data_IF_449629788870
#
_entry.id   IF_449629788870
#
_cell.length_a   1.000
_cell.length_b   1.000
_cell.length_c   1.000
_cell.angle_alpha   90.00
_cell.angle_beta   90.00
_cell.angle_gamma   90.00
#
_symmetry.space_group_name_H-M   'P 1'
#
loop_
_entity.id
_entity.type
_entity.pdbx_description
1 polymer ?
#
# COMPACT_ATOMS: atom_id res chain seq x y z
N UNK A 1 28.74 4.51 2.32
CA UNK A 1 28.65 3.17 1.47
C UNK A 1 29.78 2.76 1.42
N UNK A 2 29.64 1.01 1.81
CA UNK A 2 30.59 -0.11 1.38
C UNK A 2 30.00 -0.73 0.33
N UNK A 3 30.38 -0.94 -0.97
CA UNK A 3 30.23 -2.16 -2.33
C UNK A 3 31.09 -3.52 -1.89
N UNK A 4 30.20 -4.44 -1.73
CA UNK A 4 31.39 -5.77 -2.02
C UNK A 4 30.33 -6.40 -2.96
N UNK A 5 31.09 -7.13 -3.93
CA UNK A 5 30.13 -8.07 -5.27
C UNK A 5 31.68 -8.52 -5.75
N UNK A 6 31.63 -9.35 -6.52
CA UNK A 6 32.20 -11.03 -7.10
C UNK A 6 33.80 -10.13 -8.69
N UNK A 7 32.95 -8.87 -9.07
CA UNK A 7 33.61 -8.12 -9.91
C UNK A 7 32.85 -6.99 -9.78
N UNK A 8 34.35 -6.06 -10.58
CA UNK A 8 34.11 -4.68 -10.51
C UNK A 8 34.12 -4.21 -11.76
N UNK A 9 33.87 -2.63 -12.19
CA UNK A 9 34.41 -2.39 -13.17
C UNK A 9 34.55 -0.52 -12.82
N UNK A 10 35.51 0.19 -12.66
CA UNK A 10 35.73 1.09 -12.48
C UNK A 10 36.57 2.58 -13.92
N UNK A 11 35.06 3.27 -13.95
CA UNK A 11 35.37 4.02 -14.89
C UNK A 11 35.69 5.53 -14.41
N UNK A 12 37.01 6.26 -14.02
CA UNK A 12 37.52 7.16 -12.84
C UNK A 12 37.35 8.27 -13.44
N UNK A 13 36.97 8.66 -14.61
CA UNK A 13 36.94 9.87 -15.35
C UNK A 13 35.62 10.50 -15.34
N UNK A 14 34.16 8.91 -15.42
CA UNK A 14 33.34 9.37 -15.14
C UNK A 14 32.71 9.49 -13.98
N UNK A 15 33.44 8.69 -12.84
CA UNK A 15 32.88 8.45 -11.36
C UNK A 15 31.88 7.64 -11.27
N UNK A 16 31.82 6.69 -12.12
CA UNK A 16 30.84 5.81 -12.53
C UNK A 16 31.73 4.08 -11.99
N UNK A 17 31.17 3.40 -10.77
CA UNK A 17 31.60 2.06 -10.79
C UNK A 17 29.99 1.09 -11.19
N UNK A 18 30.51 -0.05 -11.74
CA UNK A 18 30.01 -0.66 -12.13
C UNK A 18 30.45 -2.46 -11.05
N UNK A 19 29.50 -2.58 -10.27
CA UNK A 19 29.66 -3.86 -9.84
C UNK A 19 28.48 -5.51 -10.28
N UNK A 20 28.97 -6.67 -10.08
CA UNK A 20 28.17 -7.62 -10.81
C UNK A 20 28.50 -8.92 -9.73
N UNK A 21 27.15 -9.86 -9.67
CA UNK A 21 27.59 -10.87 -8.79
C UNK A 21 27.60 -10.20 -7.39
N UNK A 22 26.31 -11.18 -6.77
CA UNK A 22 26.18 -11.11 -5.22
C UNK A 22 26.49 -9.63 -5.05
N UNK A 23 26.06 -8.58 -5.33
CA UNK A 23 26.12 -7.03 -4.89
C UNK A 23 25.77 -7.25 -3.97
N UNK A 24 26.20 -6.17 -2.72
CA UNK A 24 25.75 -6.26 -1.61
C UNK A 24 26.55 -4.64 -1.29
N UNK A 25 25.42 -3.42 -0.55
CA UNK A 25 25.74 -2.09 -0.43
C UNK A 25 24.99 -1.78 0.82
N UNK A 26 26.18 -1.42 2.13
CA UNK A 26 25.97 -1.45 3.92
C UNK A 26 26.32 0.17 3.78
N UNK A 27 25.05 1.06 4.38
CA UNK A 27 25.23 2.14 4.89
C UNK A 27 24.71 2.36 6.54
N UNK A 28 24.23 3.44 6.99
CA UNK A 28 23.54 3.63 8.02
C UNK A 28 22.57 3.55 8.01
N UNK A 29 21.88 2.12 8.76
CA UNK A 29 20.68 2.12 8.62
C UNK A 29 20.05 1.52 7.08
N UNK A 30 20.85 1.54 6.10
CA UNK A 30 20.62 1.21 4.89
C UNK A 30 21.07 -0.20 4.34
N UNK A 31 20.49 -1.18 3.90
CA UNK A 31 21.02 -2.29 2.97
C UNK A 31 20.54 -2.40 1.54
N UNK A 32 21.23 -2.88 1.01
CA UNK A 32 20.64 -3.25 -0.63
C UNK A 32 21.69 -4.32 -1.02
N UNK A 33 20.81 -5.55 -1.97
CA UNK A 33 21.67 -6.51 -2.25
C UNK A 33 20.58 -7.24 -3.92
N UNK A 34 21.44 -7.39 -4.87
CA UNK A 34 21.19 -7.43 -6.10
C UNK A 34 22.26 -8.39 -6.98
N UNK A 35 21.96 -8.49 -8.20
CA UNK A 35 22.74 -9.12 -8.86
C UNK A 35 23.72 -7.94 -9.38
N UNK A 36 23.31 -7.25 -10.05
CA UNK A 36 24.56 -6.20 -10.23
C UNK A 36 24.13 -4.71 -9.74
N UNK A 37 24.81 -3.76 -9.93
CA UNK A 37 24.71 -2.46 -9.39
C UNK A 37 25.60 -1.49 -10.30
N UNK A 38 25.39 -0.06 -10.21
CA UNK A 38 25.38 1.33 -11.13
C UNK A 38 26.13 2.09 -10.20
N UNK A 39 27.02 2.35 -9.39
CA UNK A 39 26.84 3.88 -9.22
C UNK A 39 27.72 4.96 -9.38
N UNK A 40 26.55 5.68 -9.19
CA UNK A 40 27.34 7.20 -9.17
C UNK A 40 27.08 8.32 -8.56
N UNK A 41 27.59 9.03 -8.52
CA UNK A 41 27.86 10.34 -7.74
C UNK A 41 27.04 10.33 -6.92
N UNK A 42 25.97 10.81 -7.18
CA UNK A 42 24.18 11.11 -6.15
C UNK A 42 23.46 9.84 -7.30
N UNK A 43 23.55 8.93 -7.32
CA UNK A 43 21.83 8.07 -7.69
C UNK A 43 23.28 6.28 -7.74
N UNK A 44 22.41 5.26 -7.50
CA UNK A 44 22.82 3.72 -7.43
C UNK A 44 21.79 3.42 -8.10
N UNK A 45 22.02 2.52 -9.06
CA UNK A 45 21.17 1.86 -10.24
C UNK A 45 21.52 0.62 -9.68
N UNK A 46 20.55 -0.44 -9.29
CA UNK A 46 20.84 -1.68 -8.76
C UNK A 46 19.42 -2.62 -9.75
N UNK A 47 20.16 -3.98 -10.66
CA UNK A 47 19.38 -4.84 -10.98
C UNK A 47 19.45 -6.26 -10.57
N UNK A 48 18.36 -6.89 -10.81
CA UNK A 48 18.29 -8.46 -10.69
C UNK A 48 18.19 -8.85 -9.14
N UNK A 49 17.17 -9.15 -8.77
CA UNK A 49 16.90 -9.79 -8.03
C UNK A 49 16.87 -8.86 -6.44
N UNK A 50 16.63 -8.02 -6.30
CA UNK A 50 16.67 -6.75 -6.16
C UNK A 50 16.45 -6.29 -4.51
N UNK A 51 17.04 -6.78 -3.36
CA UNK A 51 16.27 -6.24 -2.30
C UNK A 51 16.91 -4.98 -1.75
N UNK A 52 15.98 -4.20 -0.49
CA UNK A 52 16.57 -3.18 -0.27
C UNK A 52 15.88 -2.83 1.05
N UNK A 53 16.59 -2.39 2.17
CA UNK A 53 16.09 -2.02 3.32
C UNK A 53 16.51 -0.87 3.97
N UNK A 54 15.59 0.00 4.16
CA UNK A 54 15.61 1.20 4.71
C UNK A 54 15.53 1.21 6.47
N UNK A 55 16.09 1.24 7.49
CA UNK A 55 15.67 1.64 8.78
C UNK A 55 15.02 2.94 8.83
N UNK A 56 15.62 4.06 8.04
CA UNK A 56 15.24 5.21 8.24
C UNK A 56 13.82 5.59 7.88
N UNK A 57 13.13 4.74 6.42
CA UNK A 57 12.43 4.92 6.40
C UNK A 57 10.97 3.58 6.90
N UNK A 58 12.04 2.89 7.31
CA UNK A 58 11.35 1.38 7.71
C UNK A 58 10.70 0.89 6.78
N UNK A 59 11.43 0.33 5.80
CA UNK A 59 10.71 -0.27 4.68
C UNK A 59 11.67 -1.12 4.05
N UNK A 60 10.82 -2.45 3.74
CA UNK A 60 11.67 -3.20 2.72
C UNK A 60 10.86 -3.15 1.55
N UNK A 61 11.88 -3.67 0.51
CA UNK A 61 11.58 -3.55 -0.68
C UNK A 61 12.44 -4.58 -1.75
N UNK A 62 11.53 -5.24 -2.49
CA UNK A 62 12.11 -6.48 -3.37
C UNK A 62 11.55 -5.71 -4.91
N UNK A 63 12.62 -6.17 -5.99
CA UNK A 63 11.48 -5.46 -7.29
C UNK A 63 13.25 -6.28 -8.46
N UNK A 64 13.09 -6.41 -9.49
CA UNK A 64 13.96 -6.25 -10.49
C UNK A 64 15.05 -5.46 -10.76
N UNK A 65 14.33 -4.03 -10.75
CA UNK A 65 15.05 -2.95 -10.88
C UNK A 65 15.00 -1.82 -9.87
N UNK A 66 16.11 -1.13 -9.34
CA UNK A 66 15.85 -0.21 -8.45
C UNK A 66 17.06 1.43 -8.39
N UNK A 67 15.68 2.34 -8.65
CA UNK A 67 16.89 3.83 -8.82
C UNK A 67 16.92 4.26 -7.14
N UNK A 68 17.49 4.49 -6.64
CA UNK A 68 18.14 5.05 -5.47
C UNK A 68 18.69 6.57 -5.77
N UNK A 69 18.00 7.56 -5.15
CA UNK A 69 18.32 9.00 -5.01
C UNK A 69 18.14 9.40 -3.81
N UNK A 70 19.08 10.29 -3.23
CA UNK A 70 18.90 11.02 -1.48
C UNK A 70 17.12 10.95 -1.10
N UNK A 71 16.18 11.13 -1.93
CA UNK A 71 15.11 10.94 -1.43
C UNK A 71 13.89 10.63 -2.32
N UNK A 72 14.70 9.61 -3.32
CA UNK A 72 13.71 8.62 -3.66
C UNK A 72 13.83 7.36 -4.17
N UNK A 73 13.05 6.83 -4.21
CA UNK A 73 13.16 5.43 -4.43
C UNK A 73 12.36 4.91 -5.50
N UNK A 74 13.00 4.29 -6.77
CA UNK A 74 11.88 3.95 -7.73
C UNK A 74 12.43 2.59 -7.89
N UNK A 75 11.33 1.43 -8.04
CA UNK A 75 11.53 0.63 -8.43
C UNK A 75 10.36 -0.10 -9.37
N UNK A 76 10.75 -1.03 -10.36
CA UNK A 76 10.22 -1.44 -11.35
C UNK A 76 10.28 -3.35 -11.79
N UNK A 77 9.49 -3.87 -11.95
CA UNK A 77 8.96 -5.19 -12.56
C UNK A 77 8.91 -5.87 -11.56
N UNK A 78 7.29 -6.33 -11.19
CA UNK A 78 7.33 -7.44 -10.01
C UNK A 78 7.59 -6.28 -8.36
N UNK A 79 7.49 -5.30 -8.33
CA UNK A 79 7.84 -4.29 -7.23
C UNK A 79 7.40 -4.74 -6.22
N UNK A 80 7.44 -4.64 -4.90
CA UNK A 80 6.93 -4.91 -3.45
C UNK A 80 7.94 -3.57 -2.32
N UNK A 81 6.90 -3.41 -1.58
CA UNK A 81 7.27 -2.95 -0.51
C UNK A 81 6.46 -2.90 0.23
N UNK A 82 7.23 -3.22 1.73
CA UNK A 82 6.46 -3.40 2.87
C UNK A 82 6.85 -2.55 4.05
N UNK A 83 6.06 -2.13 4.63
CA UNK A 83 6.46 -1.00 5.48
C UNK A 83 6.37 -1.73 7.54
N UNK A 84 7.69 -1.72 7.98
CA UNK A 84 8.15 -2.53 8.81
C UNK A 84 8.60 -1.45 10.24
N UNK A 85 8.02 -2.31 11.64
CA UNK A 85 8.59 -1.21 12.65
C UNK A 85 7.15 -0.71 12.95
N UNK A 86 6.26 -0.95 14.32
CA UNK A 86 5.12 -0.90 15.11
C UNK A 86 4.21 -2.10 14.83
N UNK A 87 2.84 -2.10 15.36
CA UNK A 87 2.32 -3.33 15.29
C UNK A 87 1.83 -4.09 14.25
N UNK A 88 1.81 -3.93 13.09
CA UNK A 88 1.16 -4.05 12.12
C UNK A 88 1.60 -3.69 11.08
N UNK A 89 2.11 -5.12 9.64
CA UNK A 89 2.77 -4.33 8.48
C UNK A 89 1.42 -4.52 7.39
N UNK A 90 2.10 -2.95 6.35
CA UNK A 90 0.98 -3.11 5.10
C UNK A 90 2.35 -3.97 4.14
N UNK A 91 1.68 -4.44 3.32
CA UNK A 91 2.14 -4.76 1.90
C UNK A 91 2.05 -4.58 0.64
N UNK A 92 2.38 -3.66 -0.32
CA UNK A 92 2.31 -3.13 -1.64
C UNK A 92 2.64 -3.51 -2.79
N UNK A 93 2.04 -4.22 -3.64
CA UNK A 93 2.80 -4.83 -4.69
C UNK A 93 1.79 -4.04 -6.23
N UNK A 94 2.71 -4.02 -6.66
CA UNK A 94 2.80 -3.31 -8.19
C UNK A 94 4.00 -3.57 -9.27
N UNK A 95 3.95 -3.08 -10.55
CA UNK A 95 4.86 -3.36 -11.50
C UNK A 95 5.91 -2.13 -11.61
N UNK A 96 4.87 -0.98 -10.99
CA UNK A 96 6.19 0.20 -10.58
C UNK A 96 5.95 0.40 -9.18
N UNK A 97 7.03 1.20 -8.52
CA UNK A 97 6.31 2.22 -7.32
C UNK A 97 7.21 3.27 -7.75
N UNK A 98 6.93 4.45 -6.81
CA UNK A 98 7.77 5.38 -6.78
C UNK A 98 7.63 6.03 -5.02
N UNK A 99 8.84 6.08 -4.34
CA UNK A 99 8.70 6.13 -2.84
C UNK A 99 9.72 7.40 -2.51
N UNK A 100 9.22 8.64 -2.11
CA UNK A 100 9.52 10.30 -2.10
C UNK A 100 8.77 10.74 -1.07
N UNK A 101 9.37 11.20 0.24
CA UNK A 101 9.07 12.25 0.94
C UNK A 101 7.78 11.41 1.42
N UNK A 102 7.66 9.89 2.29
CA UNK A 102 6.70 9.40 2.83
C UNK A 102 5.50 9.20 1.89
N UNK A 103 5.52 9.56 0.69
CA UNK A 103 4.84 8.78 0.13
C UNK A 103 4.99 8.53 -0.74
N UNK A 104 3.92 7.18 -1.39
CA UNK A 104 4.52 5.79 -2.46
C UNK A 104 3.36 6.20 -3.55
N UNK A 105 3.29 6.18 -4.51
CA UNK A 105 3.30 6.23 -5.97
C UNK A 105 3.14 4.94 -6.66
N UNK A 106 2.16 4.59 -6.85
CA UNK A 106 2.46 3.04 -7.36
C UNK A 106 1.39 2.82 -8.94
N UNK A 107 1.80 1.87 -9.69
CA UNK A 107 0.93 1.79 -10.82
C UNK A 107 0.93 0.19 -11.53
N UNK A 108 0.29 -0.18 -12.24
CA UNK A 108 -0.41 -1.36 -13.22
C UNK A 108 -0.53 -2.36 -12.11
N UNK A 109 -1.81 -2.85 -11.75
CA UNK A 109 -2.42 -3.40 -11.25
C UNK A 109 -1.46 -3.62 -9.31
N UNK A 110 -1.50 -2.17 -9.33
CA UNK A 110 -1.68 -2.14 -7.39
C UNK A 110 -2.83 -3.13 -6.48
N UNK A 111 -1.52 -4.02 -5.74
CA UNK A 111 -2.40 -4.66 -4.73
C UNK A 111 -1.66 -3.86 -3.12
N UNK A 112 -2.58 -3.28 -2.04
CA UNK A 112 -2.52 -2.94 -0.95
C UNK A 112 -2.99 -4.50 -0.07
N UNK A 113 -2.31 -5.09 1.17
CA UNK A 113 -2.65 -5.72 1.77
C UNK A 113 -2.74 -5.70 3.54
N UNK A 114 -3.43 -5.26 4.21
CA UNK A 114 -2.95 -4.97 5.90
C UNK A 114 -2.92 -6.30 6.64
N UNK A 115 -3.58 -6.55 7.64
CA UNK A 115 -4.07 -7.38 8.74
C UNK A 115 -5.15 -8.01 8.22
N UNK A 116 -5.90 -7.37 8.23
CA UNK A 116 -7.98 -7.73 8.02
C UNK A 116 -8.15 -6.92 6.48
N UNK A 117 -7.63 -6.93 5.49
CA UNK A 117 -7.93 -5.84 4.63
C UNK A 117 -7.19 -6.26 3.44
N UNK A 118 -7.49 -6.60 2.24
CA UNK A 118 -6.79 -6.02 1.08
C UNK A 118 -7.27 -5.56 0.07
N UNK A 119 -7.00 -4.45 -0.87
CA UNK A 119 -7.20 -3.82 -2.08
C UNK A 119 -6.43 -3.68 -3.26
N UNK A 120 -7.45 -3.82 -4.35
CA UNK A 120 -6.53 -3.70 -6.21
C UNK A 120 -7.24 -2.57 -6.49
N UNK A 121 -6.65 -1.88 -7.05
CA UNK A 121 -6.60 -0.84 -8.78
C UNK A 121 -5.80 -0.78 -9.40
N UNK A 122 -5.68 0.31 -10.28
CA UNK A 122 -4.90 0.24 -11.66
C UNK A 122 -3.64 1.18 -11.05
N UNK A 123 -3.63 1.68 -9.87
CA UNK A 123 -2.91 2.63 -8.92
C UNK A 123 -3.35 2.97 -7.71
N UNK A 124 -2.26 3.85 -7.45
CA UNK A 124 -2.56 3.78 -5.73
C UNK A 124 -1.47 4.77 -5.17
N UNK A 125 -2.08 5.83 -4.47
CA UNK A 125 -1.18 7.10 -3.88
C UNK A 125 -1.34 6.29 -2.18
N UNK A 126 -0.39 6.41 -1.60
CA UNK A 126 0.06 5.62 -0.21
C UNK A 126 0.72 7.20 1.09
N UNK A 127 0.05 7.70 1.23
CA UNK A 127 0.40 8.99 2.34
C UNK A 127 0.79 8.08 4.08
N UNK A 128 2.11 8.01 3.67
CA UNK A 128 2.17 7.01 5.30
C UNK A 128 1.84 7.55 6.65
N UNK A 129 2.14 8.94 6.62
CA UNK A 129 2.13 10.15 7.93
C UNK A 129 0.71 9.96 8.32
N UNK A 130 -0.49 10.18 7.07
CA UNK A 130 -1.78 10.08 7.42
C UNK A 130 -2.15 8.91 7.34
N UNK A 131 -1.94 7.55 6.95
CA UNK A 131 -2.27 6.15 7.06
C UNK A 131 -3.53 6.27 6.01
N UNK A 132 -3.15 7.22 4.72
CA UNK A 132 -4.23 7.06 3.83
C UNK A 132 -3.80 6.73 2.50
N UNK A 133 -4.61 5.96 1.54
CA UNK A 133 -4.30 5.14 0.41
C UNK A 133 -5.15 5.82 -0.55
N UNK A 134 -5.53 6.11 -1.57
CA UNK A 134 -5.93 6.37 -2.59
C UNK A 134 -5.81 5.04 -3.27
N UNK A 135 -6.75 4.33 -3.78
CA UNK A 135 -6.62 3.47 -5.26
C UNK A 135 -7.42 3.98 -6.15
N UNK A 136 -7.24 4.14 -7.29
CA UNK A 136 -7.43 4.43 -8.58
C UNK A 136 -7.57 3.43 -9.62
N UNK A 137 -8.82 3.90 -10.19
CA UNK A 137 -9.58 2.90 -11.18
C UNK A 137 -9.83 1.55 -11.02
N UNK A 138 -10.91 0.58 -11.34
CA UNK A 138 -11.12 -0.69 -11.22
C UNK A 138 -10.88 -1.03 -9.55
N UNK A 139 -11.59 -0.50 -8.93
CA UNK A 139 -10.59 -0.08 -7.11
C UNK A 139 -11.65 -0.83 -6.46
N UNK A 140 -11.32 -1.58 -5.75
CA UNK A 140 -11.98 -2.66 -4.56
C UNK A 140 -10.93 -2.56 -3.59
N UNK A 141 -11.99 -2.99 -2.28
CA UNK A 141 -11.20 -2.87 -0.57
C UNK A 141 -12.06 -4.20 -0.39
N UNK A 142 -11.55 -5.13 0.31
CA UNK A 142 -12.33 -6.06 1.49
C UNK A 142 -11.62 -6.48 2.43
N UNK A 143 -12.63 -6.60 3.79
CA UNK A 143 -12.24 -7.50 4.50
C UNK A 143 -12.75 -8.93 4.00
N UNK A 144 -12.79 -9.42 5.56
CA UNK A 144 -13.48 -11.01 5.56
C UNK A 144 -15.21 -10.99 5.49
N UNK A 145 -15.51 -10.34 5.94
CA UNK A 145 -17.35 -9.56 5.28
C UNK A 145 -17.96 -9.02 4.26
N UNK A 146 -17.15 -8.00 3.91
CA UNK A 146 -17.36 -6.87 2.54
C UNK A 146 -16.45 -6.47 1.75
N UNK A 147 -16.95 -6.35 0.73
CA UNK A 147 -16.65 -5.60 -0.47
C UNK A 147 -16.83 -4.50 -0.55
N UNK A 148 -16.20 -3.11 -1.06
CA UNK A 148 -16.45 -2.04 -1.55
C UNK A 148 -15.72 -2.29 -3.00
N UNK A 149 -16.03 -1.25 -4.05
CA UNK A 149 -15.81 -1.21 -5.01
C UNK A 149 -15.83 0.03 -5.49
N UNK A 150 -15.26 0.44 -6.52
CA UNK A 150 -15.38 1.93 -7.08
C UNK A 150 -14.39 2.56 -8.38
N UNK A 151 -14.52 3.05 -9.02
CA UNK A 151 -13.25 3.80 -9.38
C UNK A 151 -12.25 4.47 -8.99
N UNK A 152 -12.75 5.71 -7.72
CA UNK A 152 -11.93 5.62 -6.83
C UNK A 152 -12.15 5.21 -5.01
N UNK A 153 -11.23 5.14 -4.38
CA UNK A 153 -11.18 4.58 -2.93
C UNK A 153 -10.51 5.36 -2.55
N UNK A 154 -10.87 5.92 -1.46
CA UNK A 154 -9.90 6.25 -0.15
C UNK A 154 -10.22 5.71 1.08
N UNK A 155 -9.36 4.83 1.52
CA UNK A 155 -9.25 4.23 2.77
C UNK A 155 -8.22 4.48 3.71
N UNK A 156 -8.78 4.94 4.65
CA UNK A 156 -8.35 5.43 6.12
C UNK A 156 -8.23 3.91 6.79
N UNK A 157 -6.72 4.38 7.57
CA UNK A 157 -6.03 3.26 7.88
C UNK A 157 -6.05 4.13 10.03
N UNK A 158 -6.50 3.21 11.25
CA UNK A 158 -6.12 3.71 12.66
C UNK A 158 -4.60 3.12 12.32
N UNK A 159 -4.58 3.97 14.55
CA UNK A 159 -2.79 3.97 14.45
C UNK A 159 -2.26 2.11 14.88
N UNK A 160 -3.36 1.16 14.52
CA UNK A 160 -3.04 -0.26 14.22
C UNK A 160 -3.42 -0.78 13.07
N UNK A 161 -3.08 0.23 11.78
CA UNK A 161 -3.18 -0.23 10.39
C UNK A 161 -4.46 -1.03 9.93
N UNK A 162 -5.40 -1.01 10.82
CA UNK A 162 -6.65 -1.73 10.33
C UNK A 162 -7.64 -0.79 9.69
N UNK A 163 -8.32 -1.06 9.26
CA UNK A 163 -9.48 -0.40 8.37
C UNK A 163 -10.27 0.91 9.68
N UNK A 164 -10.01 1.74 9.14
CA UNK A 164 -10.90 2.92 10.00
C UNK A 164 -12.39 3.33 9.82
N UNK A 165 -12.26 3.97 8.27
CA UNK A 165 -13.20 4.36 7.12
C UNK A 165 -12.70 4.02 5.52
N UNK A 166 -13.63 3.93 4.99
CA UNK A 166 -13.25 3.86 3.09
C UNK A 166 -14.41 5.06 2.81
N UNK A 167 -13.94 5.62 1.79
CA UNK A 167 -15.14 6.36 0.69
C UNK A 167 -14.79 5.79 -0.58
N UNK A 168 -16.02 5.47 -1.19
CA UNK A 168 -15.94 4.93 -2.82
C UNK A 168 -16.68 6.24 -3.87
N UNK A 169 -16.06 6.10 -4.58
CA UNK A 169 -16.86 7.22 -5.74
C UNK A 169 -16.31 6.93 -7.20
N UNK A 170 -17.04 7.65 -8.08
CA UNK A 170 -17.43 6.87 -9.28
C UNK A 170 -17.72 5.47 -9.56
N UNK A 171 -19.17 5.40 -9.38
CA UNK A 171 -19.91 3.75 -9.30
C UNK A 171 -19.61 3.06 -8.24
N UNK A 172 -19.64 3.79 -7.31
CA UNK A 172 -19.65 2.91 -5.87
C UNK A 172 -20.46 1.88 -5.86
N UNK A 173 -20.20 0.94 -4.85
CA UNK A 173 -20.87 -0.20 -5.05
C UNK A 173 -20.50 -0.94 -3.29
N UNK A 174 -21.60 -1.47 -2.58
CA UNK A 174 -20.77 -2.61 -1.14
C UNK A 174 -21.97 -3.63 -1.70
N UNK A 175 -20.90 -4.63 -1.03
CA UNK A 175 -21.36 -6.18 -0.67
C UNK A 175 -21.11 -6.43 0.62
N UNK A 176 -21.92 -6.44 1.48
CA UNK A 176 -21.70 -6.91 3.09
C UNK A 176 -22.50 -8.57 3.17
N UNK A 177 -21.45 -9.08 3.51
CA UNK A 177 -22.37 -10.75 3.81
C UNK A 177 -22.13 -11.32 5.33
N UNK A 178 -22.43 -10.20 6.33
CA UNK A 178 -22.27 -10.72 7.32
C UNK A 178 -23.61 -11.29 7.58
N UNK A 179 -23.35 -12.96 8.35
CA UNK A 179 -24.10 -13.42 9.21
C UNK A 179 -25.57 -12.72 9.18
N UNK A 180 -26.40 -13.80 8.08
CA UNK A 180 -27.48 -13.35 8.26
C UNK A 180 -28.26 -11.75 7.41
N UNK A 181 -27.48 -11.30 6.75
CA UNK A 181 -27.82 -9.87 6.25
C UNK A 181 -26.76 -9.45 5.17
N UNK A 182 -27.36 -9.60 3.98
CA UNK A 182 -27.05 -8.75 2.85
C UNK A 182 -27.40 -8.08 2.42
N UNK A 183 -25.98 -7.00 2.53
CA UNK A 183 -26.77 -5.56 2.11
C UNK A 183 -26.20 -5.08 0.50
N UNK A 184 -26.45 -4.90 -0.19
CA UNK A 184 -26.71 -4.18 -1.49
C UNK A 184 -26.66 -2.45 -1.65
N UNK A 185 -25.65 -1.47 -1.58
CA UNK A 185 -25.87 -0.33 -1.62
C UNK A 185 -25.19 0.06 -3.13
N UNK A 186 -25.76 0.85 -3.68
CA UNK A 186 -25.19 2.20 -4.81
C UNK A 186 -25.11 3.27 -4.65
N UNK A 187 -24.36 4.60 -5.22
CA UNK A 187 -24.54 5.93 -5.31
C UNK A 187 -23.61 6.54 -6.22
N UNK A 188 -23.73 7.47 -5.71
CA UNK A 188 -22.35 8.48 -6.56
C UNK A 188 -20.89 8.59 -5.42
N UNK A 189 -21.44 8.60 -4.03
CA UNK A 189 -20.30 8.35 -2.99
C UNK A 189 -21.25 7.38 -1.79
N UNK A 190 -20.31 6.79 -1.52
CA UNK A 190 -20.70 5.25 -0.33
C UNK A 190 -19.50 5.68 0.78
N UNK A 191 -20.03 6.39 1.95
CA UNK A 191 -18.83 6.27 3.12
C UNK A 191 -18.93 5.38 3.75
N UNK A 192 -17.80 4.47 4.45
CA UNK A 192 -17.97 3.34 5.48
C UNK A 192 -16.63 3.36 6.46
N UNK A 193 -18.07 3.28 7.79
CA UNK A 193 -17.23 3.22 8.78
C UNK A 193 -17.26 2.25 9.49
N UNK A 194 -16.07 1.85 10.58
CA UNK A 194 -15.68 1.04 11.33
C UNK A 194 -15.14 1.23 12.75
N UNK A 195 -15.93 0.59 13.33
CA UNK A 195 -15.96 0.93 15.10
C UNK A 195 -15.28 -0.07 16.04
N UNK A 196 -13.59 -0.29 16.10
CA UNK A 196 -12.94 -0.88 16.74
C UNK A 196 -13.29 -2.55 16.79
N UNK A 197 -14.19 -2.84 16.34
CA UNK A 197 -14.34 -4.40 15.62
C UNK A 197 -14.12 -4.70 14.19
N UNK A 198 -13.92 -5.93 14.10
CA UNK A 198 -13.59 -6.46 12.36
C UNK A 198 -15.09 -6.46 11.72
N UNK A 199 -16.02 -5.75 11.90
CA UNK A 199 -17.16 -5.37 11.40
C UNK A 199 -18.20 -4.22 11.14
N UNK A 200 -18.43 -3.87 9.89
CA UNK A 200 -18.83 -2.63 9.69
C UNK A 200 -20.30 -2.24 10.23
N UNK A 201 -20.03 -0.89 10.61
CA UNK A 201 -21.40 -0.31 11.27
C UNK A 201 -22.12 0.66 10.86
N UNK A 202 -21.37 2.05 9.87
CA UNK A 202 -22.02 2.58 9.26
C UNK A 202 -22.15 2.76 8.07
N UNK A 203 -23.35 3.11 7.22
CA UNK A 203 -23.14 3.59 5.43
C UNK A 203 -23.83 4.49 5.02
N UNK A 204 -23.45 5.32 4.41
CA UNK A 204 -24.15 6.34 3.97
C UNK A 204 -23.67 6.52 2.63
N UNK A 205 -25.06 6.46 1.55
CA UNK A 205 -25.35 7.18 0.45
C UNK A 205 -25.07 8.73 -0.08
N UNK A 206 -24.79 9.51 -1.02
CA UNK A 206 -24.86 10.52 -0.87
C UNK A 206 -26.05 10.84 -2.13
N UNK A 207 -26.41 10.10 -2.83
CA UNK A 207 -27.66 10.10 -4.18
C UNK A 207 -28.69 9.09 -3.33
N UNK A 208 -29.39 8.57 -2.99
CA UNK A 208 -30.15 7.89 -2.11
C UNK A 208 -30.03 8.37 -0.79
N UNK A 209 -31.13 9.35 -0.30
CA UNK A 209 -31.07 9.56 0.69
C UNK A 209 -31.52 8.66 1.62
N UNK A 210 -30.58 8.44 2.57
CA UNK A 210 -30.98 7.93 3.72
C UNK A 210 -29.75 7.22 4.31
N UNK A 211 -29.39 7.31 6.01
CA UNK A 211 -28.41 6.69 6.75
C UNK A 211 -28.82 5.10 6.75
N UNK A 212 -28.17 4.47 6.52
CA UNK A 212 -28.54 2.90 7.02
C UNK A 212 -27.57 2.50 8.05
N UNK A 213 -27.89 2.37 9.16
CA UNK A 213 -27.93 2.13 10.41
C UNK A 213 -28.55 0.91 10.05
N UNK A 214 -27.21 -0.14 10.56
CA UNK A 214 -27.89 -1.95 11.27
C UNK A 214 -28.63 -1.57 12.68
N UNK A 215 -29.76 -1.59 12.36
CA UNK A 215 -30.97 -1.90 13.32
C UNK A 215 -30.21 -2.97 14.59
N UNK A 216 -30.03 -2.51 15.46
CA UNK A 216 -29.86 -3.40 16.84
C UNK A 216 -30.96 -3.65 17.17
N UNK A 217 -32.27 -4.33 16.05
CA UNK A 217 -33.67 -4.74 17.37
C UNK A 217 -33.13 -5.33 18.66
N UNK A 218 -32.94 -4.45 19.67
CA UNK A 218 -33.47 -4.59 21.05
C UNK A 218 -34.68 -4.66 20.87
N UNK A 219 -34.71 -6.51 20.97
CA UNK A 219 -36.32 -7.05 21.25
C UNK A 219 -36.38 -6.66 22.91
N UNK A 220 -36.00 -5.52 23.31
CA UNK A 220 -36.60 -5.33 24.82
C UNK A 220 -37.79 -4.28 24.81
N UNK A 221 -38.90 -4.70 24.47
CA UNK A 221 -39.71 -4.18 25.19
C UNK A 221 -40.55 -5.23 25.86
N UNK A 222 -40.31 -5.08 27.40
CA UNK A 222 -41.27 -5.37 28.35
C UNK A 222 -42.46 -4.09 28.30
N UNK A 223 -43.84 -4.60 28.81
CA UNK A 223 -44.81 -3.98 29.15
C UNK A 223 -45.35 -3.88 28.28
N UNK A 224 -47.49 -4.65 28.12
CA UNK A 224 -47.68 -5.00 29.38
C UNK A 224 -48.95 -6.53 29.21
#
# INVERSE_FOLDING_TARGET
RNLRCNFAKIYEKERIFKGYGNCEITGIGEYLKCDSVILKENEVLAFGKVFLRSVKDSIESTAEEVLLKKDLIKAQKNASITYFGGKDTVVLRSEFYLYRDSVLYASNKVKIKGKDFEGEGDSLVYMRNLRHAELLKNAWVRNNTSVVKGNVIYLYLNQDNKVDHVVAFDSPSLLNNERDKEIYLEGDSLYFYSEGTDSLKWFRASRAKGYYKEGVENVNSKGD
#
